data_IF_901503793611
#
_entry.id   IF_901503793611
#
_cell.length_a   1.000
_cell.length_b   1.000
_cell.length_c   1.000
_cell.angle_alpha   90.00
_cell.angle_beta   90.00
_cell.angle_gamma   90.00
#
_symmetry.space_group_name_H-M   'P 1'
#
loop_
_entity.id
_entity.type
_entity.pdbx_description
1 polymer ?
#
# COMPACT_ATOMS: atom_id res chain seq x y z
N UNK A 1 -31.57 -42.23 37.10
CA UNK A 1 -31.31 -43.65 37.06
C UNK A 1 -30.06 -44.14 36.08
N UNK A 2 -29.71 -43.45 35.18
CA UNK A 2 -28.29 -43.85 35.40
C UNK A 2 -26.90 -44.10 35.87
N UNK A 3 -27.00 -43.00 37.30
CA UNK A 3 -25.72 -43.26 37.85
C UNK A 3 -26.53 -44.31 39.16
N UNK A 4 -27.15 -44.90 39.31
CA UNK A 4 -27.30 -46.37 40.49
C UNK A 4 -26.76 -46.96 39.71
N UNK A 5 -26.99 -47.45 38.49
CA UNK A 5 -26.80 -48.52 37.68
C UNK A 5 -25.48 -48.48 37.18
N UNK A 6 -24.75 -47.57 37.27
CA UNK A 6 -23.17 -47.36 37.10
C UNK A 6 -22.60 -48.05 38.75
N UNK A 7 -22.85 -47.50 39.68
CA UNK A 7 -22.52 -47.86 40.99
C UNK A 7 -23.23 -49.04 41.39
N UNK A 8 -24.03 -49.51 41.25
CA UNK A 8 -24.06 -51.26 41.25
C UNK A 8 -23.45 -51.85 40.35
N UNK A 9 -22.66 -51.61 38.55
CA UNK A 9 -22.11 -52.01 38.11
C UNK A 9 -20.57 -52.36 38.63
N UNK A 10 -20.16 -51.18 39.11
CA UNK A 10 -18.81 -51.05 39.88
C UNK A 10 -19.13 -51.53 41.40
N UNK A 11 -20.11 -52.05 42.27
CA UNK A 11 -19.68 -52.51 42.85
C UNK A 11 -19.73 -54.57 42.27
N UNK A 12 -20.41 -54.75 41.63
CA UNK A 12 -19.74 -56.52 41.23
C UNK A 12 -18.87 -56.68 40.42
N UNK A 13 -18.11 -55.10 39.89
CA UNK A 13 -16.67 -55.10 39.23
C UNK A 13 -16.32 -55.30 40.62
N UNK A 14 -16.37 -54.62 41.41
CA UNK A 14 -15.08 -55.12 42.16
C UNK A 14 -15.06 -56.33 43.03
N UNK A 15 -15.87 -56.57 43.15
CA UNK A 15 -16.43 -58.12 43.97
C UNK A 15 -15.77 -59.35 42.82
N UNK A 16 -15.97 -59.21 41.75
CA UNK A 16 -16.02 -60.30 40.77
C UNK A 16 -14.26 -60.00 40.63
N UNK A 17 -13.75 -58.83 40.17
CA UNK A 17 -12.06 -58.61 40.09
C UNK A 17 -11.24 -58.81 41.74
N UNK A 18 -11.62 -58.51 42.58
CA UNK A 18 -10.95 -58.55 44.17
C UNK A 18 -11.60 -59.25 44.93
N UNK A 19 -12.80 -59.69 44.69
CA UNK A 19 -13.39 -61.10 45.71
C UNK A 19 -13.67 -60.24 47.43
N UNK A 20 -14.20 -58.98 47.02
CA UNK A 20 -14.13 -58.19 47.93
C UNK A 20 -15.99 -57.56 48.08
N UNK A 21 -16.87 -58.34 48.95
CA UNK A 21 -18.17 -57.80 49.22
C UNK A 21 -18.03 -56.06 49.66
N UNK A 22 -18.53 -55.49 48.58
CA UNK A 22 -18.19 -54.03 49.19
C UNK A 22 -19.95 -53.50 49.25
N UNK A 23 -20.23 -52.95 50.39
CA UNK A 23 -21.85 -52.17 50.31
C UNK A 23 -21.80 -50.81 50.40
N UNK A 24 -23.17 -50.71 49.80
CA UNK A 24 -23.58 -49.51 49.51
C UNK A 24 -22.96 -48.27 50.72
N UNK A 25 -22.61 -48.59 51.99
CA UNK A 25 -22.66 -48.12 52.98
C UNK A 25 -20.76 -47.92 53.20
N UNK A 26 -20.65 -48.40 52.49
CA UNK A 26 -18.91 -48.90 52.90
C UNK A 26 -18.36 -47.57 52.63
N UNK A 27 -17.36 -46.93 53.64
CA UNK A 27 -15.99 -46.23 53.36
C UNK A 27 -15.79 -45.76 51.70
N UNK A 28 -15.34 -46.87 51.13
CA UNK A 28 -14.54 -46.53 50.04
C UNK A 28 -15.97 -46.30 48.91
N UNK A 29 -17.02 -46.59 49.03
CA UNK A 29 -17.60 -45.95 48.26
C UNK A 29 -18.38 -44.75 48.53
N UNK A 30 -18.32 -43.80 49.61
CA UNK A 30 -18.36 -42.52 50.17
C UNK A 30 -17.07 -41.91 48.99
N UNK A 31 -16.10 -42.80 49.85
CA UNK A 31 -15.05 -41.68 49.06
C UNK A 31 -15.22 -41.38 47.59
N UNK A 32 -15.82 -42.46 46.57
CA UNK A 32 -15.74 -42.59 45.13
C UNK A 32 -17.07 -41.83 44.60
N UNK A 33 -18.03 -41.47 45.35
CA UNK A 33 -19.06 -40.72 45.55
C UNK A 33 -18.40 -39.17 45.43
N UNK A 34 -17.43 -39.20 46.55
CA UNK A 34 -17.20 -37.47 46.98
C UNK A 34 -15.99 -36.96 45.69
N UNK A 35 -14.85 -38.28 45.45
CA UNK A 35 -14.11 -37.67 43.96
C UNK A 35 -15.09 -37.76 42.93
N UNK A 36 -16.20 -38.61 42.19
CA UNK A 36 -16.84 -38.49 41.36
C UNK A 36 -17.52 -36.81 41.51
N UNK A 37 -18.10 -36.01 42.55
CA UNK A 37 -18.53 -35.03 42.64
C UNK A 37 -17.45 -33.91 42.23
N UNK A 38 -16.57 -33.98 42.91
CA UNK A 38 -14.96 -33.06 42.70
C UNK A 38 -14.55 -33.19 41.28
N UNK A 39 -14.60 -34.43 40.54
CA UNK A 39 -14.55 -33.97 39.10
C UNK A 39 -15.33 -33.62 38.62
N UNK A 40 -16.83 -33.71 38.57
CA UNK A 40 -17.27 -32.94 38.08
C UNK A 40 -17.38 -31.55 38.33
N UNK A 41 -17.33 -30.93 40.08
CA UNK A 41 -17.36 -29.48 39.92
C UNK A 41 -15.57 -29.18 39.11
N UNK A 42 -14.72 -29.99 39.38
CA UNK A 42 -13.54 -29.57 38.47
C UNK A 42 -14.00 -29.49 37.09
N UNK A 43 -14.18 -30.49 36.34
CA UNK A 43 -14.99 -29.95 35.08
C UNK A 43 -15.98 -28.68 34.96
N UNK A 44 -16.66 -28.41 36.00
CA UNK A 44 -17.55 -27.21 35.96
C UNK A 44 -16.84 -25.79 35.69
N UNK A 45 -15.52 -25.92 36.29
CA UNK A 45 -15.08 -24.90 36.71
C UNK A 45 -13.91 -24.91 35.57
N UNK A 46 -13.38 -25.69 35.17
CA UNK A 46 -12.23 -25.72 33.81
C UNK A 46 -13.60 -25.25 32.34
N UNK A 47 -14.08 -25.89 32.54
CA UNK A 47 -15.38 -25.06 31.26
C UNK A 47 -15.54 -23.55 31.28
N UNK A 48 -15.56 -23.18 32.96
CA UNK A 48 -16.51 -21.64 32.99
C UNK A 48 -15.24 -20.65 32.47
N UNK A 49 -13.73 -21.21 33.07
CA UNK A 49 -12.03 -20.89 32.56
C UNK A 49 -12.01 -21.08 31.16
N UNK A 50 -12.70 -21.80 30.75
CA UNK A 50 -12.22 -22.14 29.08
C UNK A 50 -13.54 -21.26 28.43
N UNK A 51 -14.55 -20.80 28.93
CA UNK A 51 -15.21 -19.77 28.71
C UNK A 51 -14.94 -18.60 28.55
N UNK A 52 -14.56 -17.68 29.97
CA UNK A 52 -13.83 -17.17 29.85
C UNK A 52 -12.71 -16.51 29.28
N UNK A 53 -11.64 -17.36 28.52
CA UNK A 53 -10.50 -17.19 28.10
C UNK A 53 -10.88 -16.92 25.98
N UNK A 54 -12.13 -17.80 26.44
CA UNK A 54 -12.35 -17.71 24.55
C UNK A 54 -13.28 -16.25 24.48
N UNK A 55 -13.71 -15.77 25.50
CA UNK A 55 -14.38 -14.11 25.34
C UNK A 55 -12.95 -13.50 25.19
N UNK A 56 -12.25 -13.38 26.04
CA UNK A 56 -10.99 -12.71 26.00
C UNK A 56 -10.17 -12.87 24.73
N UNK A 57 -10.02 -13.98 24.00
CA UNK A 57 -9.56 -14.21 22.69
C UNK A 57 -10.15 -13.15 21.80
N UNK A 58 -12.09 -13.56 21.40
CA UNK A 58 -12.00 -12.79 20.87
C UNK A 58 -12.51 -11.84 20.86
N UNK A 59 -12.26 -10.80 22.12
CA UNK A 59 -11.87 -9.28 22.19
C UNK A 59 -10.98 -9.00 21.86
N UNK A 60 -9.83 -9.75 22.39
CA UNK A 60 -8.58 -9.08 21.82
C UNK A 60 -8.51 -9.46 20.10
N UNK A 61 -8.63 -10.27 19.70
CA UNK A 61 -8.61 -10.62 18.24
C UNK A 61 -9.34 -9.43 17.82
N UNK A 62 -11.21 -8.99 17.87
CA UNK A 62 -11.62 -7.95 17.88
C UNK A 62 -10.78 -6.34 16.94
N UNK A 63 -9.98 -6.04 18.39
CA UNK A 63 -9.73 -4.92 18.75
C UNK A 63 -8.34 -5.14 17.86
N UNK A 64 -7.60 -6.37 18.00
CA UNK A 64 -5.93 -6.15 16.83
C UNK A 64 -6.70 -6.10 15.48
N UNK A 65 -7.91 -6.69 14.89
CA UNK A 65 -8.63 -6.41 13.52
C UNK A 65 -8.62 -4.85 13.39
N UNK A 66 -9.30 -4.04 14.59
CA UNK A 66 -9.57 -2.77 14.52
C UNK A 66 -8.54 -1.73 14.13
N UNK A 67 -7.02 -2.10 15.09
CA UNK A 67 -6.14 -1.55 15.63
C UNK A 67 -5.44 -1.41 13.90
N UNK A 68 -5.42 -3.36 13.46
CA UNK A 68 -4.45 -3.46 12.54
C UNK A 68 -5.05 -2.80 11.43
N UNK A 69 -6.18 -2.18 10.71
CA UNK A 69 -7.36 -1.98 10.16
C UNK A 69 -6.99 0.13 9.95
N UNK A 70 -6.66 0.39 11.33
CA UNK A 70 -6.92 1.61 11.66
C UNK A 70 -5.48 2.48 11.20
N UNK A 71 -4.49 1.40 11.42
CA UNK A 71 -2.67 1.49 11.31
C UNK A 71 -2.56 1.31 9.84
N UNK A 72 -3.10 0.72 9.02
CA UNK A 72 -3.06 -0.19 7.52
C UNK A 72 -3.69 1.21 6.76
N UNK A 73 -4.99 1.91 7.09
CA UNK A 73 -5.31 3.25 6.45
C UNK A 73 -4.44 4.33 7.01
N UNK A 74 -4.73 4.46 8.24
CA UNK A 74 -3.38 5.94 8.09
C UNK A 74 -2.06 5.55 7.44
N UNK A 75 -1.70 4.75 7.29
CA UNK A 75 -0.33 4.55 6.51
C UNK A 75 -0.49 4.66 5.04
N UNK A 76 -1.32 3.75 4.36
CA UNK A 76 -2.25 4.15 3.12
C UNK A 76 -2.35 5.68 3.27
N UNK A 77 -3.16 6.53 3.54
CA UNK A 77 -3.40 7.53 3.61
C UNK A 77 -2.37 8.19 3.38
N UNK A 78 -1.49 8.23 4.44
CA UNK A 78 0.27 9.18 4.93
C UNK A 78 0.92 8.99 2.92
N UNK A 79 1.23 7.62 2.46
CA UNK A 79 1.62 7.17 1.41
C UNK A 79 0.95 7.73 0.59
N UNK A 80 -0.49 7.64 0.29
CA UNK A 80 -1.16 8.60 -0.89
C UNK A 80 -0.95 10.02 -1.07
N UNK A 81 -1.53 10.71 0.07
CA UNK A 81 -1.14 11.95 0.24
C UNK A 81 0.51 12.44 -0.28
N UNK A 82 1.53 11.43 0.15
CA UNK A 82 2.87 11.88 -0.01
C UNK A 82 3.52 11.69 -1.58
N UNK A 83 2.61 10.62 -2.22
CA UNK A 83 2.32 10.43 -3.70
C UNK A 83 1.87 11.35 -4.60
N UNK A 84 0.80 12.18 -4.05
CA UNK A 84 -0.01 12.60 -4.78
C UNK A 84 0.91 14.16 -4.88
N UNK A 85 1.19 14.27 -3.46
CA UNK A 85 2.05 16.06 -3.69
C UNK A 85 3.50 15.83 -4.55
N UNK A 86 4.18 14.65 -4.34
CA UNK A 86 5.35 14.30 -5.52
C UNK A 86 4.65 14.00 -6.96
N UNK A 87 3.55 14.06 -7.37
CA UNK A 87 2.97 13.48 -8.56
C UNK A 87 2.92 15.25 -8.89
N UNK A 88 2.68 16.09 -8.27
CA UNK A 88 2.28 17.68 -8.07
C UNK A 88 3.38 18.26 -8.22
N UNK A 89 4.37 18.26 -7.84
CA UNK A 89 5.72 18.52 -7.83
C UNK A 89 6.04 18.03 -9.04
N UNK A 90 6.21 16.40 -9.61
CA UNK A 90 6.78 16.58 -10.37
C UNK A 90 5.94 16.71 -11.82
N UNK A 91 4.94 17.07 -11.93
CA UNK A 91 3.72 17.29 -12.71
C UNK A 91 4.24 19.00 -13.23
N UNK A 92 4.46 19.88 -11.91
CA UNK A 92 4.71 21.40 -11.80
C UNK A 92 6.41 21.42 -12.52
N UNK A 93 7.04 20.63 -12.13
CA UNK A 93 8.55 20.89 -12.36
C UNK A 93 8.83 20.35 -14.17
N UNK A 94 8.25 19.19 -14.64
CA UNK A 94 8.13 18.92 -16.31
C UNK A 94 7.05 19.99 -16.98
N UNK A 95 6.31 20.87 -16.13
CA UNK A 95 5.92 21.61 -17.53
C UNK A 95 6.40 22.76 -17.25
N UNK A 96 7.30 23.54 -16.50
CA UNK A 96 8.57 24.47 -16.34
C UNK A 96 9.47 23.96 -17.73
N UNK A 97 10.14 22.53 -16.87
CA UNK A 97 11.47 22.49 -18.37
C UNK A 97 10.67 22.20 -19.59
N UNK A 98 9.49 21.79 -19.82
CA UNK A 98 8.66 21.70 -21.28
C UNK A 98 8.52 23.41 -21.61
N UNK A 99 7.92 24.20 -21.06
CA UNK A 99 7.80 25.36 -21.32
C UNK A 99 9.20 26.16 -21.55
N UNK A 100 10.73 25.49 -20.81
CA UNK A 100 11.98 26.32 -20.87
C UNK A 100 12.22 25.32 -22.44
N UNK A 101 12.22 24.55 -22.72
CA UNK A 101 12.52 23.49 -23.84
C UNK A 101 11.88 24.53 -24.96
N UNK A 102 10.46 24.55 -25.05
CA UNK A 102 9.56 25.33 -26.00
C UNK A 102 10.27 27.00 -26.19
N UNK A 103 10.50 27.73 -24.94
CA UNK A 103 10.88 29.28 -25.45
C UNK A 103 12.60 29.37 -25.89
N UNK A 104 13.50 27.94 -25.47
CA UNK A 104 14.71 28.06 -26.15
C UNK A 104 14.93 27.50 -27.81
N UNK A 105 13.71 26.51 -28.33
CA UNK A 105 13.78 26.23 -29.42
C UNK A 105 12.99 27.51 -29.99
N UNK A 106 12.18 28.24 -29.68
CA UNK A 106 11.92 29.53 -30.02
C UNK A 106 12.83 30.68 -30.57
N UNK A 107 13.62 30.60 -29.24
CA UNK A 107 14.46 31.96 -29.38
C UNK A 107 15.55 31.36 -30.48
N UNK A 108 16.27 30.08 -30.44
CA UNK A 108 17.30 29.65 -31.53
C UNK A 108 16.55 29.59 -32.94
N UNK A 109 15.21 29.70 -33.24
CA UNK A 109 14.32 29.83 -34.64
C UNK A 109 14.65 30.92 -34.76
N UNK A 110 14.63 32.20 -33.96
CA UNK A 110 14.37 33.58 -34.01
C UNK A 110 15.73 33.91 -34.33
N UNK A 111 16.75 33.67 -33.61
CA UNK A 111 17.96 33.86 -33.86
C UNK A 111 18.43 33.29 -35.43
N UNK A 112 17.89 32.43 -35.81
CA UNK A 112 18.60 31.73 -37.26
C UNK A 112 17.69 32.20 -38.08
N UNK A 113 16.33 32.97 -37.66
CA UNK A 113 15.69 34.24 -39.06
C UNK A 113 16.26 35.12 -38.97
N UNK A 114 16.76 35.86 -37.90
CA UNK A 114 17.68 37.19 -37.57
C UNK A 114 18.62 37.24 -38.39
N UNK A 115 19.49 36.22 -38.51
CA UNK A 115 21.01 36.14 -39.33
C UNK A 115 20.65 35.78 -40.33
N UNK A 116 19.41 34.95 -41.32
CA UNK A 116 19.31 34.83 -42.61
C UNK A 116 19.07 36.19 -42.97
N UNK A 117 17.98 37.14 -42.07
CA UNK A 117 17.53 38.28 -42.57
C UNK A 117 18.88 39.26 -42.80
N UNK A 118 20.13 39.21 -42.26
CA UNK A 118 20.79 39.98 -42.28
C UNK A 118 21.96 39.80 -43.40
N UNK A 119 22.12 38.44 -43.79
CA UNK A 119 22.75 37.88 -44.63
C UNK A 119 22.41 38.43 -46.15
N UNK A 120 20.89 38.20 -46.28
CA UNK A 120 19.79 38.61 -47.42
C UNK A 120 19.94 40.29 -47.82
N UNK A 121 19.65 41.43 -46.53
CA UNK A 121 20.26 42.29 -46.61
C UNK A 121 21.66 42.39 -47.41
N UNK A 122 22.46 41.85 -46.46
CA UNK A 122 23.89 41.97 -47.29
C UNK A 122 24.41 41.86 -48.46
N UNK A 123 23.85 40.58 -49.05
CA UNK A 123 23.82 40.18 -50.46
C UNK A 123 23.25 41.24 -51.11
N UNK A 124 21.85 42.10 -50.23
CA UNK A 124 20.68 42.64 -51.52
C UNK A 124 21.83 43.93 -51.93
N UNK A 125 22.53 44.51 -50.39
CA UNK A 125 23.32 45.73 -50.42
C UNK A 125 24.26 45.62 -51.54
N UNK A 126 24.95 44.61 -51.93
CA UNK A 126 26.25 44.07 -52.93
C UNK A 126 25.85 44.24 -54.00
N UNK A 127 24.51 44.01 -54.05
CA UNK A 127 23.89 43.66 -55.47
C UNK A 127 23.83 44.68 -56.28
N UNK A 128 22.72 45.55 -55.22
CA UNK A 128 22.68 47.53 -55.50
C UNK A 128 24.19 47.67 -55.87
N UNK A 129 25.42 47.61 -55.42
CA UNK A 129 26.28 48.28 -55.28
C UNK A 129 26.63 47.82 -57.26
N UNK A 130 26.34 46.16 -56.79
CA UNK A 130 26.96 45.98 -58.39
C UNK A 130 26.43 46.62 -59.40
N UNK A 131 24.63 47.05 -59.14
CA UNK A 131 23.75 47.22 -60.32
C UNK A 131 24.29 48.55 -60.59
N UNK A 132 25.03 49.35 -59.46
CA UNK A 132 24.88 51.09 -59.58
C UNK A 132 26.13 51.50 -60.71
N UNK A 133 27.35 49.88 -60.15
CA UNK A 133 28.51 50.32 -61.17
C UNK A 133 28.39 49.43 -62.77
N UNK A 134 27.54 48.73 -62.57
CA UNK A 134 26.94 48.34 -64.34
C UNK A 134 26.46 49.38 -64.97
N UNK A 135 25.79 50.10 -64.29
CA UNK A 135 24.56 51.32 -65.27
C UNK A 135 25.69 52.59 -65.57
N UNK A 136 26.47 52.56 -64.60
CA UNK A 136 27.91 53.94 -64.84
C UNK A 136 28.61 53.08 -66.24
N UNK A 137 29.14 51.90 -65.81
CA UNK A 137 29.93 51.35 -66.81
C UNK A 137 29.50 51.83 -68.59
N UNK A 138 27.82 51.52 -68.51
CA UNK A 138 26.92 51.36 -69.85
C UNK A 138 26.79 52.76 -70.24
N UNK A 139 26.79 53.56 -69.01
CA UNK A 139 26.57 55.04 -69.36
C UNK A 139 28.15 55.24 -69.56
N UNK A 140 29.75 54.91 -69.57
CA UNK A 140 30.60 55.48 -69.90
C UNK A 140 30.88 54.81 -71.53
N UNK A 141 30.56 53.41 -71.42
CA UNK A 141 30.43 52.81 -72.92
C UNK A 141 29.37 53.61 -74.36
N UNK A 142 28.52 53.85 -73.81
CA UNK A 142 27.58 54.99 -74.57
C UNK A 142 28.41 56.39 -74.82
N UNK A 143 28.75 56.88 -73.85
CA UNK A 143 29.59 57.78 -74.37
C UNK A 143 30.84 57.85 -75.03
N UNK A 144 31.84 57.13 -74.56
CA UNK A 144 32.54 56.62 -75.94
C UNK A 144 32.14 55.90 -76.70
N UNK A 145 31.06 55.82 -77.50
CA UNK A 145 30.69 55.22 -78.89
C UNK A 145 29.67 56.81 -79.63
N UNK A 146 29.65 57.49 -79.07
CA UNK A 146 29.23 58.68 -79.49
C UNK A 146 30.61 59.93 -79.99
#
# INVERSE_FOLDING_TARGET
>A
MASDDKIEETIKAIAARHGIAVSRDDPILVLQTINDRLMQDSQAAQQEILEGFKSELEAIAHRWGEDSKGKAERTLNAALAASKEAMAQGMKDGANAAAEAVQREFDASAAKLAGSIREARRVSMLNMAAAGLAVLAAALALWASM
#
